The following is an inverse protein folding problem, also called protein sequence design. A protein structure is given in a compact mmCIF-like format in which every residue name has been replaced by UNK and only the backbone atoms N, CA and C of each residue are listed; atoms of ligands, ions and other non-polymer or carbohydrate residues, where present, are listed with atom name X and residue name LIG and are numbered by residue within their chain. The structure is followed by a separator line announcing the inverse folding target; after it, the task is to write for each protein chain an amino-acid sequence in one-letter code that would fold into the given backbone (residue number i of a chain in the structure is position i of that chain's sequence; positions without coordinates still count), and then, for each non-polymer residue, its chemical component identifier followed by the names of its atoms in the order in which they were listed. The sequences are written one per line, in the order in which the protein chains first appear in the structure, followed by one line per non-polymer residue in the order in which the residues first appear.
data_IF_882940302428
#
_entry.id   IF_882940302428
#
_cell.length_a   1.000
_cell.length_b   1.000
_cell.length_c   1.000
_cell.angle_alpha   90.00
_cell.angle_beta   90.00
_cell.angle_gamma   90.00
#
_symmetry.space_group_name_H-M   'P 1'
#
loop_
_entity.id
_entity.type
_entity.pdbx_description
1 polymer ?
#
# COMPACT_ATOMS: atom_id res chain seq x y z
N UNK A 1 1.79 -21.04 15.01
CA UNK A 1 3.18 -19.88 15.44
C UNK A 1 3.45 -18.80 14.31
N UNK A 2 3.07 -19.62 13.03
CA UNK A 2 3.04 -18.25 11.78
C UNK A 2 2.38 -17.05 11.97
N UNK A 3 1.26 -17.48 12.52
CA UNK A 3 0.06 -16.46 12.55
C UNK A 3 0.85 -15.19 13.54
N UNK A 4 1.18 -15.64 14.87
CA UNK A 4 1.61 -14.66 15.96
C UNK A 4 2.84 -14.17 15.10
N UNK A 5 3.94 -14.70 14.41
CA UNK A 5 5.15 -13.98 14.04
C UNK A 5 5.02 -12.93 13.32
N UNK A 6 3.78 -12.91 12.77
CA UNK A 6 3.78 -11.53 11.46
C UNK A 6 2.78 -10.58 12.50
N UNK A 7 2.19 -10.91 13.49
CA UNK A 7 1.43 -10.23 14.08
C UNK A 7 2.38 -9.31 15.10
N UNK A 8 3.33 -10.06 15.29
CA UNK A 8 4.91 -9.28 15.85
C UNK A 8 5.35 -7.92 15.14
N UNK A 9 5.47 -8.78 13.71
CA UNK A 9 6.16 -8.44 12.80
C UNK A 9 5.34 -6.86 12.45
N UNK A 10 4.59 -6.52 12.41
CA UNK A 10 3.10 -5.72 12.03
C UNK A 10 3.51 -4.53 13.69
N UNK A 11 3.49 -5.33 14.72
CA UNK A 11 3.44 -4.43 15.82
C UNK A 11 4.83 -3.79 16.20
N UNK A 12 5.57 -4.43 16.17
CA UNK A 12 7.04 -4.00 15.71
C UNK A 12 7.14 -2.62 14.63
N UNK A 13 6.66 -2.89 13.61
CA UNK A 13 6.66 -1.83 12.79
C UNK A 13 5.84 -0.54 12.89
N UNK A 14 4.91 -0.88 13.56
CA UNK A 14 3.34 0.43 13.91
C UNK A 14 4.30 0.94 15.43
N UNK A 15 4.82 0.37 16.36
CA UNK A 15 5.30 1.09 17.58
C UNK A 15 6.68 2.09 16.64
N UNK A 16 7.60 1.51 15.89
CA UNK A 16 8.14 2.95 15.05
C UNK A 16 7.84 3.70 14.08
N UNK A 17 6.97 3.46 13.29
CA UNK A 17 6.11 4.37 13.16
C UNK A 17 5.05 5.43 13.58
N UNK A 18 4.68 4.55 14.10
CA UNK A 18 4.09 5.53 15.45
C UNK A 18 4.65 6.47 16.51
N UNK A 19 5.88 6.29 16.85
CA UNK A 19 7.10 7.41 17.71
C UNK A 19 7.65 7.96 16.44
N UNK A 20 7.84 7.65 15.32
CA UNK A 20 7.96 9.00 14.47
C UNK A 20 7.03 9.84 13.94
N UNK A 21 5.84 9.32 14.06
CA UNK A 21 4.55 10.50 13.95
C UNK A 21 4.98 11.42 14.88
N UNK A 22 4.66 10.41 16.18
CA UNK A 22 4.52 11.46 17.33
C UNK A 22 5.75 12.73 17.28
N UNK A 23 6.73 11.99 17.25
CA UNK A 23 8.04 13.01 16.79
C UNK A 23 8.02 14.16 15.73
N UNK A 24 7.81 13.72 14.84
CA UNK A 24 7.22 14.86 13.96
C UNK A 24 6.04 15.42 13.89
N UNK A 25 4.86 15.12 14.80
CA UNK A 25 3.59 15.65 15.13
C UNK A 25 4.13 17.13 15.95
N UNK A 26 4.88 16.29 16.91
CA UNK A 26 5.46 17.46 18.02
C UNK A 26 6.41 18.59 18.22
N UNK A 27 6.93 18.28 16.59
CA UNK A 27 8.36 19.05 16.36
C UNK A 27 7.94 20.22 15.80
N UNK A 28 9.48 21.00 15.47
CA UNK A 28 9.10 22.84 14.89
C UNK A 28 8.18 22.33 13.60
N UNK A 29 8.05 21.13 12.99
CA UNK A 29 6.86 21.77 11.77
C UNK A 29 5.73 21.85 12.32
N UNK A 30 5.40 21.51 14.04
CA UNK A 30 3.83 22.36 14.13
C UNK A 30 3.77 23.32 14.29
N UNK A 31 5.29 24.10 14.02
CA UNK A 31 5.08 25.62 14.27
C UNK A 31 5.39 26.08 13.41
N UNK A 32 5.93 25.76 12.51
CA UNK A 32 5.98 26.58 10.98
C UNK A 32 4.79 27.02 9.97
N UNK A 33 3.53 26.33 10.47
CA UNK A 33 2.57 26.83 9.49
C UNK A 33 1.33 27.67 9.82
N UNK A 34 1.60 28.59 11.22
CA UNK A 34 0.00 29.03 11.64
C UNK A 34 -1.25 28.02 11.68
N UNK A 35 -1.85 28.34 11.65
CA UNK A 35 -3.30 27.60 11.50
C UNK A 35 -3.46 26.08 10.49
N UNK A 36 -2.61 26.25 9.39
CA UNK A 36 -2.61 25.15 8.72
C UNK A 36 -1.79 23.77 9.31
N UNK A 37 -2.32 22.44 9.01
CA UNK A 37 -1.99 21.46 9.78
C UNK A 37 -0.58 20.81 8.74
N UNK A 38 0.63 21.65 9.05
CA UNK A 38 1.55 21.15 8.12
C UNK A 38 2.32 19.85 8.71
N UNK A 39 2.44 19.27 9.61
CA UNK A 39 3.26 18.20 10.25
C UNK A 39 2.31 16.90 9.70
N UNK A 40 0.60 17.06 9.62
CA UNK A 40 -0.18 16.09 9.47
C UNK A 40 0.15 15.95 7.85
N UNK A 41 0.34 16.96 7.30
CA UNK A 41 0.46 16.87 5.83
C UNK A 41 1.77 16.40 5.40
N UNK A 42 2.89 16.79 5.98
CA UNK A 42 4.42 16.07 5.92
C UNK A 42 4.23 14.79 5.94
N UNK A 43 3.56 14.29 7.11
CA UNK A 43 3.63 13.13 7.23
C UNK A 43 3.21 12.08 6.43
N UNK A 44 1.73 12.57 5.95
CA UNK A 44 0.87 11.48 5.08
C UNK A 44 1.87 11.79 3.75
N UNK A 45 2.50 12.86 3.25
CA UNK A 45 2.78 13.01 1.83
C UNK A 45 4.41 12.66 1.78
N UNK A 46 5.21 12.01 2.83
CA UNK A 46 6.34 11.17 3.13
C UNK A 46 5.81 9.94 3.37
N UNK A 47 4.74 9.48 3.94
CA UNK A 47 4.29 7.89 3.98
C UNK A 47 3.81 7.50 2.61
N UNK A 48 3.37 8.61 1.52
CA UNK A 48 2.49 7.82 0.31
C UNK A 48 4.05 7.96 -0.56
N UNK A 49 4.99 8.92 -0.25
CA UNK A 49 6.49 8.35 -1.03
C UNK A 49 7.33 7.02 -0.60
N UNK A 50 6.59 6.86 0.39
CA UNK A 50 7.71 5.86 1.17
C UNK A 50 6.72 4.67 0.57
N UNK A 51 5.69 4.20 0.52
CA UNK A 51 5.07 3.34 0.39
C UNK A 51 4.82 2.77 -1.34
N UNK A 52 4.43 3.82 -2.15
CA UNK A 52 4.93 3.74 -3.87
C UNK A 52 6.45 3.21 -3.44
N UNK A 53 7.09 3.96 -3.15
CA UNK A 53 8.49 3.13 -3.79
C UNK A 53 9.07 1.79 -3.18
N UNK A 54 8.47 1.39 -1.62
CA UNK A 54 8.74 0.40 -0.96
C UNK A 54 7.99 -0.97 -1.83
N UNK A 55 6.82 -0.62 -2.05
CA UNK A 55 5.98 -1.39 -2.34
C UNK A 55 6.25 -1.94 -3.80
N UNK A 56 7.16 -0.90 -4.41
CA UNK A 56 7.62 -1.26 -6.17
C UNK A 56 8.81 -2.35 -6.19
N UNK A 57 9.86 -1.80 -5.42
CA UNK A 57 11.01 -2.34 -4.73
C UNK A 57 10.94 -3.87 -4.51
N UNK A 58 10.01 -4.10 -3.90
CA UNK A 58 9.50 -5.26 -3.41
C UNK A 58 8.51 -6.03 -4.15
N UNK A 59 7.79 -5.76 -4.90
CA UNK A 59 7.29 -6.30 -6.14
C UNK A 59 8.11 -6.80 -7.28
N UNK A 60 9.03 -5.24 -7.49
CA UNK A 60 9.66 -5.81 -8.62
C UNK A 60 10.77 -6.72 -9.00
N UNK A 61 11.98 -6.41 -7.77
CA UNK A 61 13.24 -6.62 -7.26
C UNK A 61 13.70 -7.75 -6.27
N UNK A 62 12.87 -7.30 -5.67
CA UNK A 62 13.75 -8.23 -3.60
C UNK A 62 12.05 -8.77 -2.95
N UNK A 63 13.04 -10.27 -3.44
CA UNK A 63 12.01 -11.27 -2.54
C UNK A 63 12.36 -11.00 -0.83
N UNK A 64 11.49 -9.88 -0.35
CA UNK A 64 11.48 -10.05 0.89
C UNK A 64 10.33 -11.15 2.20
N UNK A 65 11.21 -11.57 3.21
CA UNK A 65 10.33 -12.39 3.67
C UNK A 65 9.19 -11.70 4.40
N UNK A 66 8.34 -12.68 4.16
CA UNK A 66 6.70 -12.09 4.72
C UNK A 66 6.43 -11.16 5.57
N UNK A 67 7.11 -11.70 6.31
CA UNK A 67 7.39 -10.77 8.33
C UNK A 67 7.73 -9.65 7.97
N UNK A 68 9.04 -9.00 6.92
CA UNK A 68 9.64 -7.97 6.45
C UNK A 68 8.43 -7.03 5.98
N UNK A 69 7.82 -7.42 4.75
CA UNK A 69 7.02 -6.67 4.45
C UNK A 69 5.89 -6.21 4.86
N UNK A 70 5.38 -7.04 6.10
CA UNK A 70 3.90 -6.71 6.87
C UNK A 70 4.60 -5.91 7.59
N UNK A 71 6.30 -5.77 8.28
CA UNK A 71 6.63 -4.94 9.63
C UNK A 71 6.45 -3.73 8.58
N UNK A 72 7.28 -3.56 7.27
CA UNK A 72 7.25 -2.31 6.94
C UNK A 72 6.32 -1.17 6.01
N UNK A 73 5.41 -2.45 4.81
CA UNK A 73 4.06 -1.43 4.69
C UNK A 73 2.86 -1.51 6.17
N UNK A 74 2.44 -2.27 6.57
CA UNK A 74 1.50 -2.14 7.30
C UNK A 74 1.42 -2.25 8.67
N UNK A 75 2.75 -1.98 9.34
CA UNK A 75 3.11 -1.60 10.57
C UNK A 75 3.53 -0.06 10.37
N UNK A 76 4.76 -0.21 9.75
CA UNK A 76 5.63 1.02 10.14
C UNK A 76 4.81 2.17 9.21
N UNK A 77 4.88 2.06 8.00
CA UNK A 77 3.83 3.24 6.85
C UNK A 77 2.40 2.96 7.67
N UNK A 78 1.83 2.27 8.01
CA UNK A 78 0.21 2.64 8.31
C UNK A 78 0.03 2.81 9.54
N UNK A 79 1.08 2.90 10.61
CA UNK A 79 0.43 4.03 11.49
C UNK A 79 1.57 4.95 12.21
N UNK A 80 2.74 5.22 10.73
CA UNK A 80 3.02 6.89 10.40
C UNK A 80 1.95 7.42 10.06
N UNK A 81 1.22 7.15 9.11
CA UNK A 81 0.08 7.95 8.13
C UNK A 81 -0.67 8.04 8.94
N UNK A 82 -1.37 9.30 8.74
CA UNK A 82 -3.02 9.29 9.50
C UNK A 82 -3.82 10.10 9.26
N UNK A 83 -5.02 9.34 8.79
CA UNK A 83 -5.90 9.78 7.88
C UNK A 83 -7.42 10.75 9.03
N UNK A 84 -7.30 9.84 9.82
CA UNK A 84 -8.14 10.00 11.54
C UNK A 84 -7.61 11.63 11.95
N UNK A 85 -6.21 12.23 12.06
CA UNK A 85 -5.93 13.30 12.27
C UNK A 85 -6.06 14.32 11.37
N UNK A 86 -5.82 14.20 9.53
CA UNK A 86 -5.81 14.86 8.64
C UNK A 86 -7.34 15.08 9.06
N UNK A 87 -8.59 14.09 9.19
CA UNK A 87 -9.86 14.44 9.56
C UNK A 87 -10.15 15.70 10.28
N UNK A 88 -9.57 15.47 11.52
CA UNK A 88 -9.97 15.81 12.37
C UNK A 88 -9.58 17.64 12.44
N UNK A 89 -8.59 17.68 12.02
CA UNK A 89 -7.60 18.77 11.52
C UNK A 89 -8.43 19.69 10.68
N UNK A 90 -8.98 18.92 9.81
CA UNK A 90 -9.75 19.78 8.39
C UNK A 90 -11.30 19.91 8.83
N UNK A 91 -11.58 19.29 10.16
CA UNK A 91 -12.87 19.69 10.87
C UNK A 91 -12.76 21.18 11.89
N UNK A 92 -11.38 21.21 12.37
CA UNK A 92 -11.22 22.26 13.01
C UNK A 92 -10.93 23.19 12.45
N UNK A 93 -10.74 23.19 11.04
CA UNK A 93 -10.34 24.54 10.01
C UNK A 93 -11.56 25.34 9.99
N UNK A 94 -12.62 24.22 9.94
CA UNK A 94 -14.21 24.64 9.40
C UNK A 94 -14.51 25.28 10.14
N UNK A 95 -14.58 24.74 11.89
CA UNK A 95 -14.95 25.74 13.08
C UNK A 95 -14.77 26.53 13.64
N UNK A 96 -13.35 26.75 12.72
CA UNK A 96 -12.58 27.91 13.44
C UNK A 96 -12.83 29.01 12.46
N UNK A 97 -13.64 28.93 11.38
CA UNK A 97 -13.89 29.44 9.56
C UNK A 97 -12.83 29.91 9.01
N UNK A 98 -11.67 28.64 9.02
CA UNK A 98 -10.36 28.97 8.14
C UNK A 98 -10.96 28.17 6.84
N UNK A 99 -11.96 28.24 5.97
CA UNK A 99 -12.79 27.31 5.03
C UNK A 99 -11.67 27.39 3.64
N UNK A 100 -11.05 28.65 3.79
CA UNK A 100 -10.07 28.26 2.59
C UNK A 100 -8.52 27.36 2.74
N UNK A 101 -8.15 27.12 3.89
CA UNK A 101 -7.25 26.70 4.73
C UNK A 101 -7.41 24.93 4.99
N UNK A 102 -9.19 24.63 5.48
CA UNK A 102 -9.93 23.30 4.90
C UNK A 102 -10.15 22.63 3.68
N UNK A 103 -9.95 23.66 3.08
CA UNK A 103 -10.10 23.40 1.12
C UNK A 103 -8.87 23.07 0.77
N UNK A 104 -7.92 23.95 0.96
CA UNK A 104 -6.27 23.41 0.65
C UNK A 104 -5.89 22.04 1.07
N UNK A 105 -5.96 22.17 2.64
CA UNK A 105 -5.37 20.96 3.73
C UNK A 105 -6.43 19.62 3.10
N UNK A 106 -7.41 19.09 2.50
CA UNK A 106 -8.23 18.37 1.49
C UNK A 106 -7.45 18.15 0.28
N UNK A 107 -7.70 19.21 -0.98
CA UNK A 107 -7.00 19.57 -1.83
C UNK A 107 -5.35 18.84 -2.45
N UNK A 108 -4.65 19.75 -1.35
CA UNK A 108 -3.16 19.38 -1.90
C UNK A 108 -3.08 18.38 -0.94
N UNK A 109 -3.58 17.56 0.22
CA UNK A 109 -3.01 16.08 0.64
C UNK A 109 -3.54 15.47 -0.19
N UNK A 110 -4.56 15.11 -1.00
CA UNK A 110 -5.29 14.19 -2.21
C UNK A 110 -3.71 14.26 -2.96
N UNK A 111 -3.64 15.73 -3.73
CA UNK A 111 -2.91 15.60 -5.23
C UNK A 111 -1.88 15.46 -4.80
N UNK A 112 -0.84 15.96 -4.12
CA UNK A 112 0.14 15.71 -3.77
C UNK A 112 0.72 14.53 -3.02
N UNK A 113 0.02 14.25 -2.41
CA UNK A 113 -0.64 12.65 -2.28
C UNK A 113 0.10 11.53 -2.86
N UNK A 114 -0.93 11.91 -4.10
CA UNK A 114 -1.22 11.23 -5.19
C UNK A 114 -0.11 11.00 -6.25
N UNK A 115 1.03 12.39 -6.62
CA UNK A 115 1.71 12.74 -6.87
C UNK A 115 2.62 11.81 -6.18
N UNK A 116 3.12 12.02 -4.23
CA UNK A 116 4.30 11.44 -4.18
C UNK A 116 4.07 9.66 -3.68
N UNK A 117 2.98 9.32 -4.29
CA UNK A 117 3.00 7.59 -4.44
C UNK A 117 3.22 7.36 -5.74
N UNK A 118 2.99 8.45 -6.76
CA UNK A 118 3.52 8.06 -8.26
C UNK A 118 5.36 8.01 -7.90
N UNK A 119 5.54 9.48 -7.31
CA UNK A 119 6.88 9.77 -7.58
C UNK A 119 7.65 8.44 -6.56
N UNK A 120 7.21 8.07 -5.88
CA UNK A 120 8.09 6.37 -5.07
C UNK A 120 8.15 5.87 -6.32
N UNK A 121 6.70 5.30 -6.66
CA UNK A 121 7.53 4.33 -7.77
C UNK A 121 8.17 4.69 -9.01
N UNK A 122 8.34 5.86 -9.31
CA UNK A 122 9.12 6.01 -10.37
C UNK A 122 10.53 6.22 -9.76
N UNK A 123 10.53 6.55 -8.75
CA UNK A 123 12.12 6.60 -8.10
C UNK A 123 12.57 5.43 -7.34
N UNK A 124 11.70 4.36 -7.41
CA UNK A 124 11.72 2.97 -7.47
C UNK A 124 12.48 2.35 -8.18
N UNK A 125 11.95 2.44 -9.95
CA UNK A 125 12.47 2.22 -11.08
C UNK A 125 13.48 2.66 -11.76
N UNK A 126 13.97 3.94 -11.15
CA UNK A 126 14.72 4.69 -11.41
C UNK A 126 16.29 4.28 -10.92
N UNK A 127 16.15 3.21 -9.64
CA UNK A 127 17.38 2.52 -9.24
C UNK A 127 17.84 1.55 -10.20
N UNK A 128 16.79 1.12 -11.21
CA UNK A 128 17.05 0.51 -12.50
C UNK A 128 18.10 0.90 -13.61
N UNK A 129 19.29 0.65 -13.61
CA UNK A 129 20.04 1.10 -14.47
C UNK A 129 19.69 0.15 -15.95
N UNK A 130 18.81 0.36 -16.61
CA UNK A 130 18.16 0.04 -17.64
C UNK A 130 17.97 -2.01 -18.49
N UNK A 131 17.12 -2.07 -17.76
CA UNK A 131 16.35 -2.93 -18.34
C UNK A 131 15.09 -2.80 -18.17
N UNK A 132 14.64 -2.35 -18.96
CA UNK A 132 12.57 -3.07 -19.27
C UNK A 132 12.73 -4.04 -20.06
N UNK A 133 12.02 -5.36 -18.68
CA UNK A 133 11.24 -6.37 -18.88
C UNK A 133 11.00 -6.34 -20.79
N UNK A 134 11.81 -6.80 -21.68
CA UNK A 134 11.70 -7.36 -23.17
C UNK A 134 10.53 -7.58 -22.83
N UNK A 135 9.53 -7.29 -24.36
CA UNK A 135 8.42 -8.28 -24.54
C UNK A 135 8.83 -9.61 -24.54
N UNK A 136 9.78 -10.44 -24.98
CA UNK A 136 10.31 -11.91 -24.87
C UNK A 136 10.32 -12.09 -23.56
N UNK A 137 10.84 -11.41 -22.12
CA UNK A 137 10.87 -11.96 -21.01
C UNK A 137 9.20 -11.96 -20.23
N UNK A 138 8.27 -10.69 -20.79
CA UNK A 138 6.67 -10.80 -20.70
C UNK A 138 6.28 -12.16 -21.06
N UNK A 139 6.28 -12.41 -22.34
CA UNK A 139 5.89 -13.42 -23.05
C UNK A 139 6.09 -14.97 -22.58
N UNK A 140 7.62 -15.09 -21.89
CA UNK A 140 7.88 -16.47 -21.13
C UNK A 140 7.54 -16.53 -19.97
N UNK A 141 7.17 -15.44 -18.94
CA UNK A 141 6.35 -15.51 -18.26
C UNK A 141 4.91 -15.75 -18.06
N UNK A 142 4.33 -15.61 -19.34
CA UNK A 142 3.11 -15.91 -19.42
C UNK A 142 3.06 -17.44 -20.15
N UNK A 143 4.17 -17.81 -20.74
CA UNK A 143 4.04 -19.08 -21.33
C UNK A 143 4.39 -20.14 -20.33
N UNK A 144 5.05 -19.43 -19.29
CA UNK A 144 5.73 -20.15 -17.83
C UNK A 144 4.16 -20.75 -17.07
N UNK A 145 3.50 -19.35 -17.04
CA UNK A 145 2.21 -19.54 -16.32
C UNK A 145 1.54 -20.19 -16.91
N UNK A 146 1.01 -20.42 -18.00
CA UNK A 146 -0.10 -21.12 -19.10
C UNK A 146 0.60 -22.55 -19.01
N UNK A 147 1.59 -22.94 -18.46
CA UNK A 147 2.14 -24.32 -18.53
C UNK A 147 2.29 -24.60 -17.29
N UNK A 148 2.15 -24.11 -16.46
CA UNK A 148 1.61 -24.29 -14.69
C UNK A 148 0.09 -24.61 -14.52
N UNK A 149 -0.81 -24.61 -15.35
CA UNK A 149 -1.96 -24.94 -15.13
C UNK A 149 -2.14 -26.34 -15.75
N UNK A 150 -2.33 -27.25 -15.28
CA UNK A 150 -2.75 -28.76 -15.10
C UNK A 150 -3.50 -28.52 -16.48
N UNK A 151 -3.20 -29.67 -17.64
CA UNK A 151 -4.17 -29.87 -18.98
C UNK A 151 -5.31 -29.70 -18.34
N UNK A 152 -6.32 -29.29 -18.41
CA UNK A 152 -7.63 -29.17 -18.68
C UNK A 152 -7.88 -30.36 -19.11
N UNK A 153 -8.48 -31.57 -18.52
CA UNK A 153 -8.92 -32.57 -19.30
C UNK A 153 -9.74 -32.35 -20.05
N UNK A 154 -10.32 -33.13 -21.45
CA UNK A 154 -11.51 -32.35 -22.16
C UNK A 154 -12.07 -33.97 -21.93
N UNK A 155 -12.87 -33.51 -21.17
CA UNK A 155 -14.14 -34.59 -20.50
C UNK A 155 -14.50 -34.54 -18.77
N UNK A 156 -14.04 -33.42 -18.51
CA UNK A 156 -14.13 -33.17 -16.66
C UNK A 156 -15.81 -32.59 -16.76
N UNK A 157 -16.25 -31.66 -17.40
CA UNK A 157 -17.64 -31.13 -17.84
C UNK A 157 -18.13 -32.15 -17.77
N UNK A 158 -18.37 -33.34 -18.46
CA UNK A 158 -19.06 -34.61 -19.05
C UNK A 158 -19.60 -35.36 -17.69
N UNK A 159 -18.02 -35.70 -17.37
CA UNK A 159 -18.38 -36.24 -15.64
C UNK A 159 -19.07 -35.70 -14.38
N UNK A 160 -19.16 -34.67 -14.19
CA UNK A 160 -19.79 -33.64 -13.57
C UNK A 160 -21.73 -34.07 -13.69
N UNK A 161 -21.82 -33.50 -15.01
CA UNK A 161 -23.23 -33.74 -15.61
C UNK A 161 -23.61 -34.97 -15.59
N UNK A 162 -22.75 -35.88 -15.77
CA UNK A 162 -23.90 -37.13 -15.69
C UNK A 162 -23.58 -37.99 -14.19
N UNK A 163 -22.42 -37.28 -13.59
CA UNK A 163 -22.99 -38.06 -11.77
C UNK A 163 -24.19 -36.93 -11.31
N UNK A 164 -24.35 -35.37 -12.06
CA UNK A 164 -25.48 -34.96 -11.18
C UNK A 164 -26.76 -35.23 -11.83
N UNK A 165 -26.90 -36.06 -12.77
CA UNK A 165 -27.69 -36.57 -13.29
C UNK A 165 -28.45 -38.11 -12.98
N UNK A 166 -27.36 -39.07 -12.46
CA UNK A 166 -27.74 -40.03 -11.98
C UNK A 166 -27.87 -39.90 -10.31
N UNK A 167 -27.87 -38.63 -9.77
CA UNK A 167 -28.46 -38.32 -8.28
C UNK A 167 -29.69 -38.15 -8.11
N UNK A 168 -29.84 -37.38 -9.13
CA UNK A 168 -31.41 -36.77 -9.49
C UNK A 168 -32.68 -38.14 -9.97
N UNK A 169 -32.27 -39.15 -10.48
CA UNK A 169 -32.84 -40.19 -11.02
C UNK A 169 -33.34 -41.09 -9.89
N UNK A 170 -32.58 -40.96 -8.31
CA UNK A 170 -32.87 -42.05 -7.61
C UNK A 170 -33.55 -41.21 -6.41
N UNK A 171 -34.41 -40.23 -6.47
CA UNK A 171 -34.87 -39.85 -5.68
C UNK A 171 -36.68 -40.05 -5.71
#
# INVERSE_FOLDING_TARGET
METLSKYLAVAVGSAFGGMLRYYLGGSALSRFAGSFPFATFVINITGSFIIGFFLTIVAERVSLSQHLRLAIAVGFVGAYTTFSTFEYETARLVEERHLVLALLNVVLSVVIGFVAVWGGIIAARALEGEAPMSSAAYLRFEEEADMSDPPQRPGAERDIRDATIKRKGRA
#
